data_IF_094161642325
#
_entry.id   IF_094161642325
#
_cell.length_a   1.000
_cell.length_b   1.000
_cell.length_c   1.000
_cell.angle_alpha   90.00
_cell.angle_beta   90.00
_cell.angle_gamma   90.00
#
_symmetry.space_group_name_H-M   'P 1'
#
loop_
_entity.id
_entity.type
_entity.pdbx_description
1 polymer ?
#
# COMPACT_ATOMS: atom_id res chain seq x y z
N UNK A 1 16.85 -3.35 -13.12
CA UNK A 1 15.79 -4.83 -12.14
C UNK A 1 15.99 -4.32 -10.57
N UNK A 2 15.57 -3.34 -10.07
CA UNK A 2 15.29 -2.75 -8.62
C UNK A 2 13.76 -2.49 -8.47
N UNK A 3 12.92 -3.28 -8.31
CA UNK A 3 11.37 -3.37 -7.54
C UNK A 3 11.12 -4.71 -7.35
N UNK A 4 11.55 -5.53 -6.08
CA UNK A 4 11.44 -6.71 -6.04
C UNK A 4 11.77 -6.56 -3.97
N UNK A 5 12.13 -5.75 -3.36
CA UNK A 5 12.65 -5.89 -1.80
C UNK A 5 11.53 -5.27 -1.29
N UNK A 6 10.49 -4.42 -1.50
CA UNK A 6 9.18 -3.86 -0.90
C UNK A 6 7.98 -4.70 -1.02
N UNK A 7 7.67 -5.21 -1.44
CA UNK A 7 6.58 -6.55 -1.87
C UNK A 7 6.70 -7.99 -1.23
N UNK A 8 7.89 -8.06 -1.25
CA UNK A 8 8.39 -9.42 -0.74
C UNK A 8 8.80 -9.11 0.51
N UNK A 9 8.14 -7.76 1.70
CA UNK A 9 8.36 -7.25 2.83
C UNK A 9 7.01 -7.21 3.24
N UNK A 10 5.86 -6.60 2.62
CA UNK A 10 4.67 -6.89 3.21
C UNK A 10 4.13 -7.95 3.40
N UNK A 11 3.79 -8.83 1.96
CA UNK A 11 3.49 -10.26 1.84
C UNK A 11 4.45 -11.35 2.95
N UNK A 12 5.53 -11.17 3.26
CA UNK A 12 5.91 -12.17 4.25
C UNK A 12 5.48 -11.61 5.67
N UNK A 13 5.45 -10.52 6.11
CA UNK A 13 4.95 -9.74 7.47
C UNK A 13 3.42 -10.52 7.29
N UNK A 14 2.27 -10.13 6.55
CA UNK A 14 1.42 -10.94 6.39
C UNK A 14 1.29 -12.13 6.99
N UNK A 15 2.11 -12.99 5.85
CA UNK A 15 1.96 -14.20 6.03
C UNK A 15 2.51 -14.84 7.43
N UNK A 16 3.32 -14.33 8.00
CA UNK A 16 3.63 -13.85 9.64
C UNK A 16 2.83 -14.33 10.14
N UNK A 17 1.58 -12.98 10.39
CA UNK A 17 0.52 -12.51 10.82
C UNK A 17 -0.24 -13.48 11.18
N UNK A 18 -0.85 -14.17 9.61
CA UNK A 18 -1.74 -15.40 9.27
C UNK A 18 -1.32 -17.14 10.15
N UNK A 19 0.51 -16.63 10.45
CA UNK A 19 1.01 -18.18 10.55
C UNK A 19 0.80 -17.46 12.17
N UNK A 20 1.07 -16.68 12.79
CA UNK A 20 0.60 -16.11 14.37
C UNK A 20 -0.99 -16.68 14.81
N UNK A 21 -1.96 -15.99 14.15
CA UNK A 21 -3.40 -16.35 14.03
C UNK A 21 -3.27 -17.51 14.44
N UNK A 22 -3.04 -18.42 13.56
CA UNK A 22 -3.07 -19.94 13.32
C UNK A 22 -2.79 -20.60 14.72
N UNK A 23 -1.42 -20.20 14.88
CA UNK A 23 -0.95 -21.10 16.32
C UNK A 23 -1.49 -20.44 17.50
N UNK A 24 -2.02 -19.27 17.71
CA UNK A 24 -2.80 -18.59 18.69
C UNK A 24 -4.21 -19.11 19.28
N UNK A 25 -4.70 -19.50 17.82
CA UNK A 25 -5.90 -20.83 18.03
C UNK A 25 -5.97 -22.13 18.36
N UNK A 26 -4.81 -22.25 17.96
CA UNK A 26 -4.35 -23.63 18.99
C UNK A 26 -4.57 -24.00 20.21
N UNK A 27 -4.86 -25.04 20.84
CA UNK A 27 -5.20 -25.31 22.33
C UNK A 27 -3.68 -25.41 23.23
N UNK A 28 -2.86 -25.58 22.43
CA UNK A 28 -1.18 -26.43 23.14
C UNK A 28 -0.64 -25.08 22.96
N UNK A 29 -0.74 -23.74 22.93
CA UNK A 29 0.14 -22.28 23.01
C UNK A 29 0.54 -22.22 24.81
N UNK A 30 1.72 -22.04 24.81
CA UNK A 30 1.89 -21.78 26.73
C UNK A 30 1.40 -20.25 26.54
N UNK A 31 1.10 -20.02 27.94
CA UNK A 31 0.77 -18.62 28.27
C UNK A 31 2.29 -17.76 27.93
N UNK A 32 3.18 -17.61 27.95
CA UNK A 32 4.09 -17.05 27.86
C UNK A 32 4.54 -17.14 26.43
N UNK A 33 4.28 -18.20 25.56
CA UNK A 33 4.24 -18.11 24.13
C UNK A 33 3.24 -17.31 23.52
N UNK A 34 2.32 -17.67 24.32
CA UNK A 34 1.14 -16.29 23.63
C UNK A 34 1.10 -15.18 23.74
N UNK A 35 1.75 -14.76 24.31
CA UNK A 35 2.21 -13.27 24.60
C UNK A 35 3.33 -13.23 23.59
N UNK A 36 4.40 -13.58 23.80
CA UNK A 36 5.20 -13.02 22.93
C UNK A 36 5.00 -13.19 21.15
N UNK A 37 4.02 -14.13 20.92
CA UNK A 37 3.22 -14.69 19.31
C UNK A 37 2.23 -13.07 19.38
N UNK A 38 1.82 -12.27 20.57
CA UNK A 38 0.86 -11.15 20.54
C UNK A 38 1.59 -10.19 20.60
N UNK A 39 2.91 -9.96 21.22
CA UNK A 39 3.68 -8.81 20.71
C UNK A 39 4.22 -8.92 19.36
N UNK A 40 4.26 -9.84 18.87
CA UNK A 40 4.84 -9.90 17.51
C UNK A 40 4.08 -9.56 16.35
N UNK A 41 2.15 -9.98 17.18
CA UNK A 41 1.39 -10.07 15.71
C UNK A 41 1.39 -8.30 15.78
N UNK A 42 0.91 -7.51 17.04
CA UNK A 42 1.26 -6.15 16.83
C UNK A 42 1.77 -5.43 16.38
N UNK A 43 3.47 -6.27 16.55
CA UNK A 43 3.81 -5.28 15.89
C UNK A 43 3.95 -5.06 14.52
N UNK A 44 4.35 -6.20 13.66
CA UNK A 44 3.24 -7.06 12.41
C UNK A 44 2.16 -6.11 11.90
N UNK A 45 1.46 -6.11 12.46
CA UNK A 45 0.43 -5.17 11.93
C UNK A 45 0.31 -3.76 11.99
N UNK A 46 1.26 -2.80 12.76
CA UNK A 46 1.78 -1.90 12.53
C UNK A 46 2.44 -1.36 11.38
N UNK A 47 3.04 -2.62 10.97
CA UNK A 47 4.16 -2.33 10.31
C UNK A 47 3.37 -2.56 8.33
N UNK A 48 2.50 -3.58 8.54
CA UNK A 48 1.42 -3.53 7.57
C UNK A 48 0.66 -2.54 7.23
N UNK A 49 0.00 -2.12 8.46
CA UNK A 49 -0.73 -0.53 8.70
C UNK A 49 0.07 0.49 7.26
N UNK A 50 1.68 0.71 7.94
CA UNK A 50 2.19 1.60 7.38
C UNK A 50 2.61 1.38 6.11
N UNK A 51 2.89 0.62 5.43
CA UNK A 51 2.95 -0.33 4.21
C UNK A 51 1.71 0.44 3.34
N UNK A 52 0.26 -0.37 3.54
CA UNK A 52 -0.67 0.51 2.89
C UNK A 52 -0.73 1.73 2.75
N UNK A 53 -0.91 2.23 3.91
CA UNK A 53 -1.02 4.25 3.73
C UNK A 53 -0.26 4.83 3.27
N UNK A 54 1.64 3.64 3.39
CA UNK A 54 2.12 4.51 1.76
C UNK A 54 2.18 4.49 0.45
N UNK A 55 1.29 2.96 0.34
CA UNK A 55 0.97 2.62 -1.00
C UNK A 55 -0.12 3.60 -1.47
N UNK A 56 -1.12 3.94 -0.71
CA UNK A 56 -2.23 4.45 -0.59
C UNK A 56 -1.78 6.10 -1.39
N UNK A 57 -0.96 6.54 -0.31
CA UNK A 57 -1.12 8.19 -0.65
C UNK A 57 0.31 8.10 -1.66
N UNK A 58 0.87 7.37 -2.04
CA UNK A 58 1.63 6.70 -3.56
C UNK A 58 0.63 7.40 -4.88
N UNK A 59 0.14 5.76 -4.57
CA UNK A 59 -1.63 6.01 -5.46
C UNK A 59 -2.31 7.37 -5.78
N UNK A 60 -2.53 8.12 -4.77
CA UNK A 60 -3.39 9.14 -4.38
C UNK A 60 -2.37 10.35 -5.54
N UNK A 61 -1.31 10.21 -4.83
CA UNK A 61 -0.39 11.61 -5.57
C UNK A 61 0.08 11.27 -7.38
N UNK A 62 -0.13 9.70 -7.45
CA UNK A 62 0.07 9.35 -9.28
C UNK A 62 -1.58 9.66 -9.47
N UNK A 63 -2.57 10.12 -9.06
CA UNK A 63 -3.84 10.62 -9.93
C UNK A 63 -4.06 11.95 -10.18
N UNK A 64 -3.42 12.30 -8.88
CA UNK A 64 -3.44 14.16 -8.68
C UNK A 64 -2.53 14.51 -10.32
N UNK A 65 -1.08 14.06 -10.22
CA UNK A 65 -0.55 14.18 -11.01
C UNK A 65 -1.57 14.02 -12.81
N UNK A 66 -1.57 13.07 -13.10
CA UNK A 66 -2.47 12.17 -13.95
C UNK A 66 -3.90 13.09 -14.57
N UNK A 67 -4.31 13.50 -13.30
CA UNK A 67 -5.56 14.54 -13.82
C UNK A 67 -5.17 15.69 -13.82
N UNK A 68 -3.90 16.57 -13.04
CA UNK A 68 -3.33 17.54 -13.96
C UNK A 68 -2.66 17.55 -15.80
N UNK A 69 -2.02 16.04 -15.64
CA UNK A 69 -1.43 16.13 -16.97
C UNK A 69 -2.60 16.47 -17.90
N UNK A 70 -4.14 15.75 -17.67
CA UNK A 70 -5.02 15.16 -18.59
C UNK A 70 -5.82 17.28 -18.89
N UNK A 71 -5.82 17.49 -17.69
CA UNK A 71 -6.30 18.92 -17.79
C UNK A 71 -5.57 20.48 -18.70
N UNK A 72 -3.78 19.99 -18.60
CA UNK A 72 -3.25 20.37 -19.38
C UNK A 72 -3.09 20.29 -20.81
N UNK A 73 -3.42 19.29 -20.85
CA UNK A 73 -3.57 18.25 -22.73
C UNK A 73 -5.19 18.85 -22.76
N UNK A 74 -6.09 19.09 -22.25
CA UNK A 74 -7.63 19.40 -22.64
C UNK A 74 -7.11 21.03 -23.54
N UNK A 75 -6.37 21.70 -22.13
CA UNK A 75 -6.28 23.29 -22.75
C UNK A 75 -5.55 23.54 -23.40
N UNK A 76 -4.42 23.06 -24.24
CA UNK A 76 -3.68 22.99 -25.40
C UNK A 76 -4.81 22.65 -26.97
N UNK A 77 -6.20 21.94 -26.48
CA UNK A 77 -6.29 21.58 -27.33
C UNK A 77 -7.40 22.55 -27.95
N UNK A 78 -7.85 23.70 -26.79
CA UNK A 78 -8.97 24.50 -26.81
C UNK A 78 -8.39 26.16 -27.94
N UNK A 79 -6.98 26.47 -27.57
CA UNK A 79 -6.06 27.23 -28.12
C UNK A 79 -6.18 27.04 -29.50
N UNK A 80 -6.38 26.26 -30.40
CA UNK A 80 -6.53 26.13 -32.10
C UNK A 80 -7.80 25.85 -32.72
N UNK A 81 -9.16 26.28 -31.71
CA UNK A 81 -10.27 26.31 -32.41
C UNK A 81 -10.81 27.73 -32.85
N UNK A 82 -10.34 28.14 -32.58
CA UNK A 82 -10.15 29.84 -32.55
C UNK A 82 -9.89 30.57 -34.01
N UNK A 83 -9.16 29.65 -34.93
CA UNK A 83 -8.38 30.34 -35.82
C UNK A 83 -8.95 29.55 -37.65
N UNK A 84 -10.13 29.50 -37.39
CA UNK A 84 -11.23 28.94 -38.48
C UNK A 84 -11.75 30.29 -38.85
N UNK A 85 -12.30 31.13 -38.40
CA UNK A 85 -13.34 32.27 -39.09
C UNK A 85 -12.35 33.23 -39.59
N UNK A 86 -11.79 33.26 -40.89
CA UNK A 86 -11.08 34.35 -41.60
C UNK A 86 -11.16 34.05 -43.09
#
# INVERSE_FOLDING_TARGET
MKKKKSENNFEVKLKRLEEISNILENEEVSMDESLALFEEGVSLSKECMLSLNGAELKITKLKEKFDAIIEKEKNNLDEYSDNEEG
#
